data_IF_303725414643
#
_entry.id   IF_303725414643
#
_cell.length_a   1.000
_cell.length_b   1.000
_cell.length_c   1.000
_cell.angle_alpha   90.00
_cell.angle_beta   90.00
_cell.angle_gamma   90.00
#
_symmetry.space_group_name_H-M   'P 1'
#
loop_
_entity.id
_entity.type
_entity.pdbx_description
1 polymer ?
#
# COMPACT_ATOMS: atom_id res chain seq x y z
N UNK A 1 12.89 -7.70 28.52
CA UNK A 1 12.70 -9.23 28.51
C UNK A 1 13.30 -10.07 28.51
N UNK A 2 14.30 -10.76 29.04
CA UNK A 2 15.38 -12.48 28.47
C UNK A 2 14.42 -13.20 27.32
N UNK A 3 15.05 -13.88 26.64
CA UNK A 3 14.56 -14.83 25.62
C UNK A 3 13.65 -15.69 26.34
N UNK A 4 14.22 -16.24 27.74
CA UNK A 4 13.81 -17.79 27.69
C UNK A 4 12.91 -17.24 29.05
N UNK A 5 12.71 -15.90 29.65
CA UNK A 5 11.50 -15.62 30.29
C UNK A 5 10.16 -15.20 28.94
N UNK A 6 10.10 -14.76 27.96
CA UNK A 6 9.43 -14.39 27.14
C UNK A 6 9.01 -15.87 26.49
N UNK A 7 9.98 -16.98 26.10
CA UNK A 7 9.63 -18.26 26.07
C UNK A 7 8.94 -18.94 26.79
N UNK A 8 9.00 -18.94 28.23
CA UNK A 8 8.58 -19.63 29.62
C UNK A 8 7.03 -18.94 29.63
N UNK A 9 7.90 -17.91 30.02
CA UNK A 9 5.71 -17.51 29.92
C UNK A 9 4.75 -16.92 29.22
N UNK A 10 5.13 -16.98 27.82
CA UNK A 10 4.07 -16.60 27.23
C UNK A 10 4.01 -18.14 25.82
N UNK A 11 5.13 -18.73 25.49
CA UNK A 11 5.02 -19.77 24.63
C UNK A 11 4.59 -21.32 25.25
N UNK A 12 5.01 -21.23 26.35
CA UNK A 12 5.14 -22.87 26.79
C UNK A 12 3.69 -22.29 27.95
N UNK A 13 3.62 -21.31 29.12
CA UNK A 13 2.98 -21.54 30.16
C UNK A 13 1.56 -20.58 29.51
N UNK A 14 1.47 -19.96 29.24
CA UNK A 14 0.49 -18.93 28.09
C UNK A 14 -0.81 -19.25 27.71
N UNK A 15 0.25 -19.42 25.90
CA UNK A 15 -0.47 -20.24 24.76
C UNK A 15 -0.33 -21.69 24.35
N UNK A 16 0.91 -22.52 25.16
CA UNK A 16 0.71 -23.96 25.66
C UNK A 16 1.06 -24.13 23.96
N UNK A 17 2.37 -23.65 23.60
CA UNK A 17 2.58 -23.95 21.82
C UNK A 17 3.15 -25.19 21.69
N UNK A 18 2.85 -26.27 20.80
CA UNK A 18 3.46 -27.37 20.06
C UNK A 18 4.43 -27.00 19.00
N UNK A 19 3.83 -26.11 18.20
CA UNK A 19 4.82 -25.89 17.14
C UNK A 19 4.99 -24.49 16.99
N UNK A 20 6.08 -23.69 16.62
CA UNK A 20 6.04 -22.48 16.39
C UNK A 20 7.33 -22.37 14.90
N UNK A 21 6.56 -21.65 14.34
CA UNK A 21 6.99 -21.56 12.60
C UNK A 21 7.99 -19.81 12.92
N UNK A 22 8.84 -19.61 12.38
CA UNK A 22 9.56 -18.29 12.45
C UNK A 22 10.46 -18.64 11.26
N UNK A 23 10.73 -17.10 10.84
CA UNK A 23 11.19 -16.50 9.80
C UNK A 23 12.88 -16.34 9.97
N UNK A 24 13.90 -16.81 8.63
CA UNK A 24 15.12 -16.83 9.14
C UNK A 24 15.73 -16.04 9.55
N UNK A 25 15.19 -14.69 9.59
CA UNK A 25 15.93 -13.35 10.03
C UNK A 25 15.08 -12.79 11.43
N UNK A 26 14.50 -13.71 12.26
CA UNK A 26 13.85 -13.95 13.42
C UNK A 26 15.08 -13.24 14.76
N UNK A 27 14.69 -12.04 15.27
CA UNK A 27 15.05 -11.57 16.41
C UNK A 27 14.46 -10.93 17.75
N UNK A 28 14.90 -12.33 18.99
CA UNK A 28 13.66 -11.74 20.19
C UNK A 28 14.61 -11.97 20.95
N UNK A 29 13.77 -11.19 22.32
CA UNK A 29 14.37 -11.47 23.57
C UNK A 29 15.64 -9.62 23.90
N UNK A 30 15.63 -9.66 24.66
CA UNK A 30 16.48 -8.00 25.27
C UNK A 30 17.58 -7.86 23.71
N UNK A 31 17.37 -6.74 23.59
CA UNK A 31 18.18 -6.19 22.44
C UNK A 31 17.88 -7.09 21.21
N UNK A 32 17.24 -8.20 21.04
CA UNK A 32 17.11 -8.73 19.72
C UNK A 32 18.32 -9.81 19.73
N UNK A 33 19.18 -10.22 20.64
CA UNK A 33 19.95 -11.10 20.96
C UNK A 33 20.13 -12.15 20.65
N UNK A 34 18.43 -12.71 20.77
CA UNK A 34 18.15 -14.23 20.71
C UNK A 34 18.11 -15.06 19.38
N UNK A 35 18.84 -15.79 18.91
CA UNK A 35 18.07 -16.28 17.08
C UNK A 35 17.22 -17.61 16.88
N UNK A 36 17.02 -17.76 15.58
CA UNK A 36 16.64 -18.80 15.71
C UNK A 36 16.90 -20.16 16.22
N UNK A 37 18.45 -20.01 16.16
CA UNK A 37 19.43 -21.30 17.36
C UNK A 37 18.83 -21.35 18.50
N UNK A 38 18.71 -20.13 19.35
CA UNK A 38 18.20 -19.84 20.55
C UNK A 38 16.83 -20.76 20.84
N UNK A 39 15.73 -20.45 19.75
CA UNK A 39 14.52 -20.90 19.79
C UNK A 39 14.61 -22.48 19.54
N UNK A 40 15.20 -23.13 18.78
CA UNK A 40 15.79 -24.35 18.26
C UNK A 40 15.78 -25.56 20.01
N UNK A 41 16.93 -24.29 20.52
CA UNK A 41 17.56 -25.06 22.23
C UNK A 41 16.41 -24.93 22.81
N UNK A 42 15.33 -23.57 22.96
CA UNK A 42 14.18 -23.71 23.75
C UNK A 42 13.19 -24.61 23.71
N UNK A 43 13.10 -24.95 22.08
CA UNK A 43 11.74 -25.83 21.92
C UNK A 43 12.58 -27.09 22.49
N UNK A 44 13.55 -27.91 22.56
CA UNK A 44 14.33 -28.86 23.04
C UNK A 44 13.59 -29.25 24.28
N UNK A 45 14.44 -27.48 25.09
CA UNK A 45 14.53 -27.70 26.31
C UNK A 45 12.56 -27.83 27.14
N UNK A 46 11.93 -27.37 26.30
CA UNK A 46 10.40 -27.24 26.67
C UNK A 46 9.04 -27.79 25.86
N UNK A 47 9.78 -28.43 24.98
CA UNK A 47 8.67 -29.51 24.45
C UNK A 47 8.12 -29.35 23.01
N UNK A 48 8.89 -28.25 22.44
CA UNK A 48 7.82 -27.79 21.59
C UNK A 48 8.95 -27.93 19.95
N UNK A 49 8.29 -28.01 18.45
CA UNK A 49 8.74 -27.75 17.53
C UNK A 49 9.49 -26.41 16.90
N UNK A 50 10.19 -26.59 16.50
CA UNK A 50 10.09 -25.47 15.88
C UNK A 50 10.79 -25.64 14.43
N UNK A 51 9.97 -24.71 13.53
CA UNK A 51 10.32 -24.82 11.57
C UNK A 51 10.79 -23.39 11.87
N UNK A 52 12.00 -23.19 10.41
CA UNK A 52 12.34 -22.24 10.32
C UNK A 52 12.21 -22.26 8.97
N UNK A 53 11.45 -21.33 8.53
CA UNK A 53 11.27 -20.55 6.78
C UNK A 53 12.46 -19.92 6.33
N UNK A 54 12.90 -20.12 5.07
CA UNK A 54 14.46 -19.94 4.58
C UNK A 54 13.54 -18.17 3.48
N UNK A 55 14.26 -17.31 3.55
CA UNK A 55 14.12 -16.09 2.48
C UNK A 55 13.64 -16.72 1.00
N UNK A 56 12.26 -15.70 0.98
CA UNK A 56 12.07 -15.88 -0.40
C UNK A 56 12.08 -14.61 -1.18
N UNK A 57 12.11 -15.38 -2.30
CA UNK A 57 12.61 -13.74 -3.26
C UNK A 57 11.49 -14.16 -4.69
N UNK A 58 11.18 -13.24 -5.46
CA UNK A 58 10.25 -13.01 -6.60
C UNK A 58 11.71 -11.95 -7.42
N UNK A 59 11.73 -12.74 -8.53
CA UNK A 59 12.45 -11.34 -9.51
C UNK A 59 14.05 -11.23 -9.04
N UNK A 60 14.74 -12.14 -8.18
CA UNK A 60 15.68 -12.14 -7.32
C UNK A 60 15.48 -11.06 -6.43
N UNK A 61 14.50 -10.21 -6.29
CA UNK A 61 13.98 -9.39 -4.71
C UNK A 61 13.92 -10.49 -3.37
N UNK A 62 14.68 -10.38 -2.78
CA UNK A 62 14.22 -10.70 -1.07
C UNK A 62 13.04 -10.16 -0.82
N UNK A 63 11.85 -10.90 -0.73
CA UNK A 63 10.73 -10.48 -0.20
C UNK A 63 10.93 -10.12 1.11
N UNK A 64 10.61 -8.64 1.68
CA UNK A 64 10.81 -8.29 2.74
C UNK A 64 10.33 -6.77 2.98
N UNK A 65 9.46 -6.52 3.58
CA UNK A 65 9.08 -5.06 4.34
C UNK A 65 9.73 -3.76 3.95
N UNK A 66 10.74 -3.97 4.10
CA UNK A 66 11.61 -2.94 3.61
C UNK A 66 12.40 -3.14 2.10
N UNK A 67 12.02 -3.61 1.88
CA UNK A 67 12.15 -3.87 0.07
C UNK A 67 10.97 -3.64 -0.71
N UNK A 68 9.76 -3.63 0.10
CA UNK A 68 8.15 -3.48 -0.53
C UNK A 68 8.16 -1.65 -0.53
N UNK A 69 8.90 -1.38 1.05
CA UNK A 69 9.02 0.44 1.57
C UNK A 69 9.44 1.29 0.31
N UNK A 70 10.86 0.50 -0.10
CA UNK A 70 11.53 1.38 -0.93
C UNK A 70 11.13 1.33 -2.00
N UNK A 71 10.86 -0.02 -2.62
CA UNK A 71 9.99 0.43 -4.26
C UNK A 71 8.93 1.36 -4.17
N UNK A 72 7.50 1.32 -2.99
CA UNK A 72 6.94 2.51 -2.60
C UNK A 72 7.35 3.85 -2.98
N UNK A 73 8.31 4.30 -2.13
CA UNK A 73 8.74 5.04 -2.23
C UNK A 73 9.37 5.99 -3.47
N UNK A 74 9.87 4.73 -4.41
CA UNK A 74 10.87 5.15 -5.27
C UNK A 74 9.56 4.93 -7.03
N UNK A 75 8.18 4.98 -6.66
CA UNK A 75 6.77 5.06 -7.50
C UNK A 75 6.77 3.64 -8.15
N UNK A 76 8.09 2.61 -7.88
CA UNK A 76 8.60 1.02 -8.34
C UNK A 76 6.66 0.51 -7.88
N UNK A 77 5.33 0.54 -8.27
CA UNK A 77 3.93 -0.08 -7.57
C UNK A 77 4.05 -1.57 -8.55
N UNK A 78 4.65 -1.80 -10.00
CA UNK A 78 4.69 -3.22 -10.34
C UNK A 78 5.45 -3.91 -9.69
N UNK A 79 6.62 -3.75 -9.20
CA UNK A 79 7.51 -4.49 -8.21
C UNK A 79 7.41 -4.23 -6.91
N UNK A 80 6.94 -3.96 -6.35
CA UNK A 80 6.30 -3.82 -4.96
C UNK A 80 5.27 -5.07 -4.75
N UNK A 81 4.40 -4.26 -5.81
CA UNK A 81 2.78 -5.38 -5.83
C UNK A 81 3.42 -6.79 -6.37
N UNK A 82 4.39 -7.16 -7.01
CA UNK A 82 4.99 -8.60 -7.21
C UNK A 82 5.60 -9.30 -6.17
N UNK A 83 6.19 -8.21 -5.38
CA UNK A 83 6.50 -8.99 -3.74
C UNK A 83 5.56 -9.24 -3.09
N UNK A 84 4.46 -8.09 -3.01
CA UNK A 84 3.35 -8.35 -2.12
C UNK A 84 2.70 -9.70 -2.61
N UNK A 85 2.43 -10.08 -3.59
CA UNK A 85 1.45 -10.96 -4.29
C UNK A 85 -0.22 -10.42 -4.57
N UNK A 86 -0.13 -9.05 -4.24
CA UNK A 86 -1.40 -8.29 -4.55
C UNK A 86 -0.89 -6.88 -5.11
N UNK A 87 -2.40 -6.26 -5.50
CA UNK A 87 -1.67 -5.08 -5.24
C UNK A 87 -2.10 -3.93 -4.10
N UNK A 88 -0.83 -2.99 -4.02
CA UNK A 88 -0.95 -1.94 -3.32
C UNK A 88 -2.78 -1.32 -2.55
N UNK A 89 -2.80 -1.55 -1.42
CA UNK A 89 -4.60 -1.32 -1.11
C UNK A 89 -4.21 -0.05 -0.03
N UNK A 90 -4.80 1.00 -0.31
CA UNK A 90 -5.09 2.14 0.37
C UNK A 90 -6.97 2.57 0.53
N UNK A 91 -6.57 2.25 2.17
CA UNK A 91 -8.37 2.65 2.33
C UNK A 91 -8.76 3.69 3.31
N UNK A 92 -9.83 4.40 2.84
CA UNK A 92 -10.41 5.55 3.05
C UNK A 92 -11.47 6.11 3.13
N UNK A 93 -11.83 7.35 3.39
CA UNK A 93 -13.85 7.84 3.31
C UNK A 93 -13.41 9.09 2.38
N UNK A 94 -14.38 9.37 1.58
CA UNK A 94 -14.52 10.02 0.61
C UNK A 94 -14.97 11.35 1.49
N UNK A 95 -13.81 12.34 1.24
CA UNK A 95 -14.54 13.45 1.87
C UNK A 95 -14.76 14.71 0.65
N UNK A 96 -15.58 15.81 1.22
CA UNK A 96 -15.37 17.23 0.77
C UNK A 96 -13.91 17.49 0.30
N UNK A 97 -13.42 17.76 -0.86
CA UNK A 97 -12.56 18.90 -1.38
C UNK A 97 -12.49 19.80 -2.21
N UNK A 98 -11.61 20.47 -2.52
CA UNK A 98 -12.31 21.89 -3.50
C UNK A 98 -13.16 22.09 -4.52
N UNK A 99 -13.57 21.16 -5.23
CA UNK A 99 -13.91 20.59 -5.96
C UNK A 99 -13.77 21.12 -7.80
N UNK A 100 -12.71 21.37 -7.66
CA UNK A 100 -11.82 22.01 -8.82
C UNK A 100 -12.06 20.78 -10.11
N UNK A 101 -12.36 20.04 -9.93
CA UNK A 101 -12.09 18.86 -10.85
C UNK A 101 -13.52 18.52 -11.51
N UNK A 102 -14.47 19.31 -10.93
CA UNK A 102 -16.22 19.42 -11.18
C UNK A 102 -16.27 20.50 -12.36
N UNK A 103 -15.33 21.70 -12.19
CA UNK A 103 -15.51 22.79 -12.74
C UNK A 103 -15.01 22.21 -14.48
N UNK A 104 -13.83 21.09 -14.59
CA UNK A 104 -13.36 20.99 -15.86
C UNK A 104 -13.57 19.76 -16.38
N UNK A 105 -14.78 19.38 -15.99
CA UNK A 105 -15.43 18.12 -16.31
C UNK A 105 -14.69 16.81 -15.99
N UNK A 106 -13.96 17.03 -14.83
CA UNK A 106 -13.47 15.49 -14.02
C UNK A 106 -13.75 15.49 -12.74
N UNK A 107 -14.87 15.00 -12.34
CA UNK A 107 -15.20 15.29 -11.15
C UNK A 107 -13.85 13.90 -10.07
N UNK A 108 -13.49 14.49 -8.93
CA UNK A 108 -12.81 14.14 -8.12
C UNK A 108 -13.47 13.75 -6.56
N UNK A 109 -12.71 12.38 -6.32
CA UNK A 109 -13.31 12.24 -5.03
C UNK A 109 -12.18 12.11 -4.22
N UNK A 110 -11.85 13.20 -2.60
CA UNK A 110 -10.91 13.23 -1.76
C UNK A 110 -10.98 12.08 -1.06
N UNK A 111 -9.77 11.71 -0.24
CA UNK A 111 -9.65 10.25 -0.05
C UNK A 111 -9.15 10.67 1.63
N UNK A 112 -10.13 10.90 2.39
CA UNK A 112 -9.39 10.42 3.66
C UNK A 112 -8.72 9.16 4.12
N UNK A 113 -7.28 9.16 3.81
CA UNK A 113 -6.85 7.63 4.61
C UNK A 113 -7.05 7.58 6.09
N UNK A 114 -7.98 6.02 6.26
CA UNK A 114 -8.28 5.39 7.72
C UNK A 114 -6.86 5.29 8.65
N UNK A 115 -5.88 4.87 8.22
CA UNK A 115 -4.68 4.32 8.91
C UNK A 115 -3.94 5.64 8.27
N UNK A 116 -3.44 6.42 10.16
CA UNK A 116 -2.69 7.36 10.23
C UNK A 116 -1.39 7.03 9.82
N UNK A 117 -0.54 5.30 9.89
CA UNK A 117 0.29 4.98 9.70
C UNK A 117 1.10 4.19 8.14
N UNK A 118 -0.19 4.43 7.79
CA UNK A 118 -0.29 4.10 6.10
C UNK A 118 0.97 4.23 5.30
N UNK A 119 1.90 4.43 5.01
CA UNK A 119 2.54 4.59 3.82
C UNK A 119 2.14 4.44 2.64
N UNK A 120 1.82 5.61 2.28
CA UNK A 120 1.48 6.31 0.64
C UNK A 120 2.49 6.18 -0.09
N UNK A 121 2.60 5.78 -1.30
CA UNK A 121 3.48 5.81 -2.48
C UNK A 121 4.45 7.20 -2.09
N UNK A 122 5.12 7.50 -3.62
CA UNK A 122 5.79 8.49 -4.36
C UNK A 122 4.93 9.25 -4.56
N UNK A 123 4.92 10.11 -4.21
CA UNK A 123 4.16 11.32 -4.47
C UNK A 123 3.98 11.22 -6.17
N UNK A 124 2.51 11.66 -7.27
CA UNK A 124 2.54 11.65 -8.13
C UNK A 124 0.77 10.92 -8.47
N UNK A 125 1.02 10.33 -9.82
CA UNK A 125 -0.33 9.99 -10.85
C UNK A 125 -0.27 8.49 -10.53
N UNK A 126 -1.27 8.06 -10.62
CA UNK A 126 -1.46 6.53 -10.56
C UNK A 126 -2.95 5.73 -11.64
N UNK A 127 -2.47 4.73 -11.64
CA UNK A 127 -3.64 3.97 -12.17
C UNK A 127 -4.00 3.21 -11.12
N UNK A 128 -5.31 3.27 -10.51
CA UNK A 128 -5.84 3.02 -9.83
C UNK A 128 -7.25 2.06 -9.69
N UNK A 129 -7.76 0.82 -9.42
CA UNK A 129 -9.26 0.34 -9.41
C UNK A 129 -9.64 0.76 -7.95
N UNK A 130 -10.97 1.36 -8.09
CA UNK A 130 -11.69 1.48 -6.71
C UNK A 130 -12.92 1.13 -6.30
N UNK A 131 -12.97 0.46 -5.40
CA UNK A 131 -13.65 -0.55 -5.09
C UNK A 131 -15.25 0.45 -4.28
N UNK A 132 -16.03 0.74 -4.97
CA UNK A 132 -16.99 1.51 -3.77
C UNK A 132 -18.71 0.87 -4.30
N UNK A 133 -18.61 0.76 -3.23
CA UNK A 133 -20.13 -0.21 -2.60
C UNK A 133 -19.97 -1.49 -3.17
N UNK A 134 -20.53 -1.87 -4.14
CA UNK A 134 -20.32 -3.31 -4.73
C UNK A 134 -20.03 -3.48 -6.02
N UNK A 135 -19.18 -2.14 -6.37
CA UNK A 135 -18.58 -2.23 -8.05
C UNK A 135 -17.48 -1.58 -7.95
N UNK A 136 -16.10 -2.11 -9.31
CA UNK A 136 -15.23 -1.38 -9.25
C UNK A 136 -14.77 -0.62 -10.19
N UNK A 137 -14.59 0.62 -10.21
CA UNK A 137 -13.93 0.99 -10.91
C UNK A 137 -12.53 1.83 -11.46
N UNK A 138 -12.20 1.66 -12.39
CA UNK A 138 -10.75 2.17 -12.90
C UNK A 138 -10.93 3.79 -12.39
N UNK A 139 -9.93 4.12 -12.33
CA UNK A 139 -9.31 5.85 -11.90
C UNK A 139 -8.09 6.19 -12.07
N UNK A 140 -8.05 7.90 -12.12
CA UNK A 140 -6.65 8.23 -11.84
C UNK A 140 -6.35 8.68 -10.49
N UNK A 141 -5.59 8.62 -9.92
CA UNK A 141 -5.37 8.72 -8.42
C UNK A 141 -4.23 9.54 -8.65
N UNK A 142 -4.13 10.92 -8.13
CA UNK A 142 -3.19 12.19 -7.68
C UNK A 142 -2.92 11.78 -5.92
N UNK A 143 -1.36 11.63 -6.04
CA UNK A 143 -1.21 11.40 -4.59
C UNK A 143 -0.28 12.78 -4.00
N UNK A 144 -0.22 13.77 -3.61
CA UNK A 144 0.39 15.41 -3.82
C UNK A 144 0.20 15.78 -2.34
N UNK A 145 0.91 16.98 -2.22
CA UNK A 145 0.69 18.05 -0.95
C UNK A 145 0.88 19.12 -1.60
N UNK A 146 -0.39 20.07 -0.86
CA UNK A 146 -0.19 21.61 -0.72
C UNK A 146 0.94 22.57 -0.39
N UNK A 147 1.66 23.22 -1.57
CA UNK A 147 2.27 23.89 -1.81
C UNK A 147 1.60 25.52 -0.45
N UNK A 148 1.45 25.09 0.36
CA UNK A 148 1.07 25.99 1.70
C UNK A 148 2.00 26.03 2.94
N UNK A 149 2.75 27.30 3.60
CA UNK A 149 3.75 27.21 4.38
C UNK A 149 3.69 26.23 5.59
N UNK A 150 4.33 25.15 5.94
CA UNK A 150 4.53 23.69 6.14
C UNK A 150 4.72 22.57 5.30
N UNK A 151 4.92 21.62 6.95
CA UNK A 151 4.86 20.19 6.45
C UNK A 151 3.08 20.00 5.86
N UNK A 152 3.00 20.27 4.80
CA UNK A 152 1.70 19.88 4.14
C UNK A 152 0.98 18.83 4.20
N UNK A 153 -0.46 18.49 4.45
CA UNK A 153 -1.10 17.01 4.48
C UNK A 153 -0.84 16.64 3.31
N UNK A 154 -0.06 15.16 3.13
CA UNK A 154 -0.59 14.33 1.90
C UNK A 154 -2.17 14.27 1.34
N UNK A 155 -2.37 14.77 0.36
CA UNK A 155 -4.05 14.43 -0.33
C UNK A 155 -3.80 12.99 -1.26
N UNK A 156 -5.01 12.27 -0.94
CA UNK A 156 -5.27 11.36 -2.13
C UNK A 156 -6.74 11.77 -2.76
N UNK A 157 -6.23 12.32 -4.38
CA UNK A 157 -7.29 12.52 -4.95
C UNK A 157 -7.49 11.46 -6.06
N UNK A 158 -8.97 11.24 -6.58
CA UNK A 158 -9.48 10.17 -7.31
C UNK A 158 -10.63 10.08 -8.13
N UNK A 159 -9.74 10.31 -9.52
CA UNK A 159 -11.22 10.33 -10.71
C UNK A 159 -11.31 9.15 -10.70
N UNK A 160 -12.68 8.32 -10.60
CA UNK A 160 -13.18 7.56 -11.47
C UNK A 160 -13.37 7.79 -12.15
N UNK A 161 -13.34 6.78 -13.74
CA UNK A 161 -13.56 6.40 -15.22
C UNK A 161 -14.93 5.73 -14.97
N UNK A 162 -16.07 6.61 -15.96
CA UNK A 162 -17.47 6.62 -16.28
C UNK A 162 -18.24 6.49 -15.01
N UNK A 163 -17.79 6.92 -13.74
CA UNK A 163 -18.69 7.43 -12.80
C UNK A 163 -19.36 8.92 -11.99
N UNK A 164 -20.50 8.80 -11.82
CA UNK A 164 -21.50 9.58 -12.16
C UNK A 164 -22.17 10.02 -10.79
N UNK A 165 -22.02 8.92 -9.79
CA UNK A 165 -22.72 9.23 -8.31
C UNK A 165 -21.75 10.11 -7.17
N UNK A 166 -22.64 10.80 -6.33
CA UNK A 166 -22.42 11.22 -5.38
C UNK A 166 -21.89 9.99 -3.94
N UNK A 167 -20.87 10.36 -3.51
CA UNK A 167 -20.28 9.01 -3.02
C UNK A 167 -19.46 9.70 -1.57
N UNK A 168 -19.79 10.72 -1.29
CA UNK A 168 -19.71 11.81 -0.06
C UNK A 168 -20.16 10.71 1.44
N UNK A 169 -19.02 10.78 2.25
CA UNK A 169 -19.05 9.64 3.30
C UNK A 169 -18.65 8.24 3.16
N UNK A 170 -18.80 7.88 2.06
CA UNK A 170 -18.56 5.96 1.86
C UNK A 170 -17.11 6.01 2.09
N UNK A 171 -16.88 4.87 2.59
CA UNK A 171 -16.41 4.38 2.86
C UNK A 171 -15.65 3.26 1.29
N UNK A 172 -14.58 3.56 0.88
CA UNK A 172 -13.33 2.41 -0.37
C UNK A 172 -11.92 2.61 -0.18
N UNK A 173 -11.79 1.19 -0.86
CA UNK A 173 -10.80 1.37 -1.09
C UNK A 173 -10.20 1.31 -2.50
N UNK A 174 -9.13 1.58 -2.50
CA UNK A 174 -7.78 1.83 -3.87
C UNK A 174 -6.83 0.74 -4.10
N UNK A 175 -7.00 -0.06 -5.07
CA UNK A 175 -5.58 -1.10 -5.69
C UNK A 175 -4.79 -0.25 -6.52
N UNK A 176 -3.52 -0.14 -6.22
CA UNK A 176 -2.83 0.46 -7.14
C UNK A 176 -2.35 -0.06 -7.53
N UNK A 177 -2.09 0.04 -8.97
CA UNK A 177 -2.11 -0.84 -10.14
C UNK A 177 -1.09 -0.55 -10.75
N UNK A 178 -0.70 0.77 -11.32
CA UNK A 178 0.43 1.20 -12.12
C UNK A 178 1.04 2.95 -11.48
N UNK A 179 2.01 3.37 -11.78
CA UNK A 179 2.72 4.36 -11.81
C UNK A 179 2.44 5.62 -12.65
N UNK A 180 2.20 6.23 -13.32
CA UNK A 180 1.70 7.23 -14.61
C UNK A 180 2.95 8.21 -14.32
N UNK A 181 2.86 9.29 -13.94
CA UNK A 181 4.02 10.23 -13.91
C UNK A 181 4.13 11.23 -12.45
N UNK A 182 5.23 11.91 -12.11
CA UNK A 182 5.27 12.62 -11.18
C UNK A 182 3.80 13.93 -11.22
N UNK A 183 4.13 14.77 -10.25
CA UNK A 183 2.93 15.82 -9.67
C UNK A 183 3.86 17.29 -10.65
N UNK A 184 2.88 18.29 -11.11
CA UNK A 184 3.32 19.18 -11.75
C UNK A 184 2.19 19.88 -11.38
N UNK A 185 2.72 21.01 -11.45
CA UNK A 185 2.01 22.87 -11.61
C UNK A 185 1.40 23.06 -13.03
N UNK A 186 0.52 23.55 -12.92
CA UNK A 186 -0.25 24.23 -14.02
C UNK A 186 -0.37 25.17 -13.94
N UNK A 187 0.14 25.77 -15.01
CA UNK A 187 0.30 27.24 -15.81
C UNK A 187 -1.66 27.91 -16.13
N UNK A 188 -2.26 26.80 -16.22
CA UNK A 188 -3.97 27.48 -16.52
C UNK A 188 -4.48 26.23 -16.30
N UNK A 189 -5.90 26.36 -16.18
CA UNK A 189 -6.91 25.32 -15.99
C UNK A 189 -6.76 24.24 -17.42
N UNK A 190 -6.60 24.94 -18.53
CA UNK A 190 -7.15 23.99 -19.79
C UNK A 190 -5.69 23.04 -19.84
N UNK A 191 -4.20 23.71 -19.25
CA UNK A 191 -3.27 22.72 -19.40
C UNK A 191 -3.65 21.43 -18.32
N UNK A 192 -4.15 21.75 -17.22
CA UNK A 192 -4.28 20.77 -16.17
C UNK A 192 -5.24 19.35 -17.26
N UNK A 193 -6.26 20.48 -17.78
CA UNK A 193 -7.54 19.60 -18.16
C UNK A 193 -6.84 18.37 -19.25
N UNK A 194 -6.00 19.16 -20.41
CA UNK A 194 -5.74 18.88 -21.08
C UNK A 194 -4.64 17.24 -20.54
N UNK A 195 -4.11 17.82 -19.67
CA UNK A 195 -2.84 16.33 -18.36
C UNK A 195 -3.80 15.09 -18.41
N UNK A 196 -4.86 16.00 -17.30
CA UNK A 196 -5.90 15.02 -17.04
C UNK A 196 -6.32 13.92 -18.12
N UNK A 197 -6.72 14.66 -19.41
CA UNK A 197 -7.34 14.18 -20.57
C UNK A 197 -6.23 12.75 -21.45
N UNK A 198 -4.85 13.15 -20.93
CA UNK A 198 -3.62 12.41 -21.38
C UNK A 198 -3.60 11.28 -20.73
N UNK A 199 -3.81 11.26 -19.04
CA UNK A 199 -3.69 10.47 -18.16
C UNK A 199 -4.62 9.54 -18.04
N UNK A 200 -6.25 9.82 -18.81
CA UNK A 200 -7.34 9.02 -19.22
C UNK A 200 -7.02 8.30 -20.04
N UNK A 201 -6.61 8.72 -21.43
CA UNK A 201 -5.95 8.07 -22.67
C UNK A 201 -5.24 6.92 -21.92
N UNK A 202 -4.35 7.31 -21.41
CA UNK A 202 -2.96 6.24 -21.20
C UNK A 202 -3.46 5.06 -19.72
N UNK A 203 -4.62 4.82 -19.49
CA UNK A 203 -5.71 4.21 -18.38
C UNK A 203 -6.62 3.16 -19.31
N UNK A 204 -6.95 3.75 -19.94
CA UNK A 204 -8.01 3.31 -21.18
C UNK A 204 -6.80 2.38 -22.06
N UNK A 205 -5.78 2.72 -23.09
CA UNK A 205 -5.01 2.16 -23.80
C UNK A 205 -4.38 0.68 -23.18
N UNK A 206 -3.94 1.07 -21.40
CA UNK A 206 -3.43 -0.16 -20.46
C UNK A 206 -4.71 -1.45 -20.49
N UNK A 207 -5.85 -0.92 -20.21
CA UNK A 207 -7.47 -1.73 -20.31
C UNK A 207 -7.27 -2.06 -21.28
N UNK A 208 -7.11 -2.03 -22.42
CA UNK A 208 -7.35 -2.59 -23.70
C UNK A 208 -6.12 -3.70 -24.10
N UNK A 209 -4.77 -3.15 -23.69
CA UNK A 209 -3.70 -3.81 -23.93
C UNK A 209 -3.33 -5.13 -23.23
N UNK A 210 -4.92 -5.34 -22.52
CA UNK A 210 -4.67 -6.54 -21.68
C UNK A 210 -3.96 -6.80 -20.61
N UNK A 211 -3.75 -5.22 -19.51
CA UNK A 211 -3.06 -5.46 -18.44
C UNK A 211 -3.99 -5.62 -16.91
N UNK A 212 -5.45 -6.22 -17.44
CA UNK A 212 -6.46 -6.58 -16.65
C UNK A 212 -7.06 -8.14 -16.94
N UNK A 213 -6.44 -9.01 -17.41
CA UNK A 213 -6.68 -10.18 -17.56
C UNK A 213 -5.99 -10.97 -16.36
N UNK A 214 -6.41 -11.58 -15.70
CA UNK A 214 -6.58 -12.86 -14.64
C UNK A 214 -4.85 -12.96 -14.35
#
# INVERSE_FOLDING_TARGET
MEAEDFVNHYLVKKLKVRHVVIGYDHRFGKEGRASVEDFMSFGKKYGFSVEKIDAQSVGGNIISSTKIREFLSEGKISESNSILGYNYKIFGTVIKGDKIGRKIGFPTANIEVKEKCKLLPKDGVYMVLGHIKRDAYYGIMNIGKRPTFGKGEKRVECHFLDFGEDIYGEEIFLEVFKYIREERCFKSMEDLKLQIEKDRQEVLQRLSSGAGKK
#
